data_IF_397769943870
#
_entry.id   IF_397769943870
#
_cell.length_a   1.000
_cell.length_b   1.000
_cell.length_c   1.000
_cell.angle_alpha   90.00
_cell.angle_beta   90.00
_cell.angle_gamma   90.00
#
_symmetry.space_group_name_H-M   'P 1'
#
loop_
_entity.id
_entity.type
_entity.pdbx_description
1 polymer ?
#
# COMPACT_ATOMS: atom_id res chain seq x y z
N UNK A 1 -2.00 23.53 -1.02
CA UNK A 1 -2.16 24.02 0.29
C UNK A 1 -1.55 25.15 0.81
N UNK A 2 0.08 25.02 0.91
CA UNK A 2 0.78 25.94 1.37
C UNK A 2 0.56 27.89 1.01
N UNK A 3 0.21 27.99 -0.71
CA UNK A 3 -0.25 29.30 -1.26
C UNK A 3 -1.93 29.57 -0.68
N UNK A 4 -2.53 27.95 -0.77
CA UNK A 4 -3.97 28.37 -0.58
C UNK A 4 -3.99 28.77 0.94
N UNK A 5 -3.42 28.72 2.00
CA UNK A 5 -3.44 28.81 3.46
C UNK A 5 -3.34 30.27 3.59
N UNK A 6 -1.64 30.23 2.93
CA UNK A 6 -1.06 31.98 3.00
C UNK A 6 -1.75 33.10 2.73
N UNK A 7 -3.03 32.27 1.40
CA UNK A 7 -4.16 33.38 0.91
C UNK A 7 -5.20 33.80 1.62
N UNK A 8 -5.53 32.79 2.71
CA UNK A 8 -6.67 32.63 3.45
C UNK A 8 -6.02 33.11 5.18
N UNK A 9 -5.15 32.84 5.12
CA UNK A 9 -4.27 33.34 6.95
C UNK A 9 -2.91 33.87 6.73
N UNK A 10 -2.60 35.75 6.17
CA UNK A 10 -2.02 35.90 5.68
C UNK A 10 -0.34 36.02 7.02
N UNK A 11 -1.53 36.24 8.03
CA UNK A 11 -0.57 36.71 9.40
C UNK A 11 0.16 35.17 9.95
N UNK A 12 -0.15 33.79 9.13
CA UNK A 12 0.72 32.10 9.35
C UNK A 12 1.68 32.38 8.33
N UNK A 13 1.50 32.69 6.87
CA UNK A 13 1.67 32.72 5.65
C UNK A 13 3.43 31.55 5.84
N UNK A 14 4.20 32.70 6.51
CA UNK A 14 5.77 32.22 6.64
C UNK A 14 5.44 31.05 7.38
N UNK A 15 4.81 30.28 7.95
CA UNK A 15 4.72 29.53 9.17
C UNK A 15 4.39 28.11 8.23
N UNK A 16 3.45 28.16 7.13
CA UNK A 16 2.72 27.34 6.17
C UNK A 16 4.50 26.99 5.10
N UNK A 17 4.89 27.86 4.81
CA UNK A 17 6.02 27.80 3.90
C UNK A 17 7.02 27.30 4.54
N UNK A 18 7.60 27.50 5.92
CA UNK A 18 8.81 26.80 6.35
C UNK A 18 8.35 25.27 6.90
N UNK A 19 6.55 24.96 7.07
CA UNK A 19 6.38 23.72 7.00
C UNK A 19 6.07 23.04 5.57
N UNK A 20 5.84 23.32 4.34
CA UNK A 20 5.74 22.76 3.19
C UNK A 20 7.32 22.23 2.92
N UNK A 21 8.43 23.32 3.21
CA UNK A 21 10.03 23.18 3.02
C UNK A 21 10.68 22.16 3.78
N UNK A 22 10.28 21.67 4.96
CA UNK A 22 10.74 21.07 5.80
C UNK A 22 9.72 19.46 5.53
N UNK A 23 8.64 19.29 5.09
CA UNK A 23 7.91 18.62 4.76
C UNK A 23 8.40 17.84 3.11
N UNK A 24 8.89 18.56 2.66
CA UNK A 24 9.69 17.96 1.12
C UNK A 24 11.17 17.53 1.03
N UNK A 25 11.49 18.27 1.97
CA UNK A 25 12.76 17.77 2.70
C UNK A 25 12.55 16.37 3.71
N UNK A 26 12.18 16.23 4.07
CA UNK A 26 11.55 14.58 4.79
C UNK A 26 11.12 13.57 3.87
N UNK A 27 10.46 13.82 2.98
CA UNK A 27 9.49 13.08 1.80
C UNK A 27 10.52 12.73 0.82
N UNK A 28 11.60 13.35 0.17
CA UNK A 28 12.27 13.08 -0.62
C UNK A 28 13.26 12.32 0.40
N UNK A 29 13.92 12.33 1.29
CA UNK A 29 14.55 11.53 1.82
C UNK A 29 14.37 10.30 2.64
N UNK A 30 12.60 10.05 2.46
CA UNK A 30 12.05 9.24 2.60
C UNK A 30 11.75 8.07 1.37
N UNK A 31 11.31 9.08 0.18
CA UNK A 31 10.91 8.91 -1.23
C UNK A 31 12.50 7.63 -1.86
N UNK A 32 13.51 8.21 -1.51
CA UNK A 32 15.03 7.50 -1.59
C UNK A 32 14.73 6.07 -0.50
N UNK A 33 14.37 5.89 0.81
CA UNK A 33 14.90 5.23 1.35
C UNK A 33 13.48 3.95 1.00
N UNK A 34 12.41 4.24 0.75
CA UNK A 34 11.62 3.19 0.13
C UNK A 34 11.65 2.59 -1.09
N UNK A 35 12.25 3.59 -2.42
CA UNK A 35 12.56 2.83 -3.56
C UNK A 35 13.85 2.09 -3.43
N UNK A 36 14.91 2.00 -2.79
CA UNK A 36 15.83 1.11 -2.28
C UNK A 36 15.61 0.17 -1.75
N UNK A 37 14.70 0.09 -1.21
CA UNK A 37 13.95 -1.23 -0.11
C UNK A 37 13.28 -1.84 -1.48
N UNK A 38 12.31 -1.45 -1.54
CA UNK A 38 11.61 -2.02 -3.11
C UNK A 38 12.05 -2.81 -4.38
N UNK A 39 12.71 -1.56 -4.61
CA UNK A 39 13.64 -2.12 -5.94
C UNK A 39 14.15 -3.55 -6.18
N UNK A 40 14.76 -4.08 -5.42
CA UNK A 40 15.46 -5.37 -5.38
C UNK A 40 13.95 -6.31 -5.57
N UNK A 41 12.50 -5.99 -5.24
CA UNK A 41 11.63 -6.95 -5.05
C UNK A 41 10.61 -6.75 -5.90
N UNK A 42 11.14 -6.36 -7.24
CA UNK A 42 10.52 -5.95 -8.69
C UNK A 42 10.28 -7.10 -9.59
N UNK A 43 9.07 -7.67 -9.53
CA UNK A 43 8.46 -9.52 -10.58
C UNK A 43 8.46 -10.06 -9.49
N UNK A 44 8.32 -9.47 -8.05
CA UNK A 44 7.67 -11.08 -6.89
C UNK A 44 6.48 -11.06 -7.23
N UNK A 45 5.71 -12.10 -7.63
CA UNK A 45 4.07 -11.89 -7.58
C UNK A 45 3.70 -11.59 -6.02
N UNK A 46 2.23 -10.58 -6.23
CA UNK A 46 1.94 -10.35 -5.26
C UNK A 46 0.31 -10.03 -5.37
N UNK A 47 -0.87 -9.99 -4.91
CA UNK A 47 -2.09 -10.01 -4.68
C UNK A 47 -2.34 -9.09 -3.79
N UNK A 48 -3.53 -8.07 -3.77
CA UNK A 48 -4.76 -6.93 -3.38
C UNK A 48 -5.94 -7.27 -3.75
N UNK A 49 -6.77 -7.08 -2.23
CA UNK A 49 -8.39 -6.96 -2.37
C UNK A 49 -9.20 -6.09 -3.39
N UNK A 50 -8.46 -5.21 -3.15
CA UNK A 50 -9.00 -4.05 -4.03
C UNK A 50 -7.80 -3.19 -5.11
N UNK A 51 -8.23 -2.60 -5.70
CA UNK A 51 -7.25 -1.76 -6.97
C UNK A 51 -7.16 0.02 -6.62
N UNK A 52 -6.19 -0.35 -5.36
CA UNK A 52 -5.88 1.14 -4.33
C UNK A 52 -4.06 1.76 -4.58
N UNK A 53 -3.76 0.43 -4.97
CA UNK A 53 -1.86 0.90 -4.83
C UNK A 53 -1.66 1.16 -6.26
N UNK A 54 -1.88 1.52 -6.99
CA UNK A 54 -1.13 1.80 -8.93
C UNK A 54 -0.28 2.64 -8.56
N UNK A 55 -0.66 3.89 -8.43
CA UNK A 55 0.09 5.44 -7.74
C UNK A 55 1.44 4.86 -7.38
N UNK A 56 1.64 3.89 -5.90
CA UNK A 56 2.66 3.72 -5.29
C UNK A 56 3.31 2.71 -6.27
N UNK A 57 2.71 1.67 -6.51
CA UNK A 57 3.39 1.02 -7.50
C UNK A 57 3.84 1.25 -8.26
N UNK A 58 3.46 2.09 -9.30
CA UNK A 58 4.43 2.96 -10.14
C UNK A 58 5.41 4.08 -9.89
N UNK A 59 5.22 4.58 -8.87
CA UNK A 59 6.88 5.29 -8.29
C UNK A 59 7.39 4.37 -7.91
N UNK A 60 7.07 3.03 -7.44
CA UNK A 60 8.21 2.14 -6.45
C UNK A 60 8.61 1.25 -7.59
N UNK A 61 8.35 0.47 -8.90
CA UNK A 61 8.74 0.13 -9.67
C UNK A 61 7.89 -1.36 -9.49
N UNK A 62 6.73 -1.66 -8.56
CA UNK A 62 6.46 -2.73 -8.32
C UNK A 62 4.90 -2.44 -9.50
N UNK A 63 4.61 -3.72 -9.38
CA UNK A 63 3.10 -4.33 -9.68
C UNK A 63 2.44 -5.45 -9.17
N UNK A 64 1.36 -5.33 -8.92
CA UNK A 64 0.10 -6.63 -8.55
C UNK A 64 0.48 -7.59 -9.66
N UNK A 65 0.10 -8.54 -9.72
CA UNK A 65 -0.25 -9.95 -9.97
C UNK A 65 -1.84 -10.41 -10.57
N UNK A 66 -2.44 -9.32 -9.30
CA UNK A 66 -3.85 -9.55 -9.89
C UNK A 66 -4.72 -8.71 -8.72
N UNK A 67 -6.60 -8.44 -8.63
CA UNK A 67 -7.23 -8.31 -7.95
C UNK A 67 -8.12 -8.99 -7.41
N UNK A 68 -8.78 -8.98 -5.95
CA UNK A 68 -9.70 -9.72 -6.29
C UNK A 68 -11.14 -9.29 -6.58
N UNK A 69 -11.04 -7.77 -5.77
CA UNK A 69 -12.13 -6.94 -6.04
C UNK A 69 -12.33 -5.99 -6.28
N UNK A 70 -13.32 -5.01 -7.20
CA UNK A 70 -13.05 -3.37 -7.63
C UNK A 70 -13.25 -2.52 -6.90
N UNK A 71 -13.95 -3.18 -5.95
CA UNK A 71 -13.94 -2.50 -3.98
C UNK A 71 -14.14 -2.74 -2.85
N UNK A 72 -13.91 -2.45 -2.05
CA UNK A 72 -13.82 -3.28 -0.48
C UNK A 72 -15.02 -3.95 -0.10
N UNK A 73 -16.42 -2.91 -0.78
CA UNK A 73 -17.50 -3.25 -0.30
C UNK A 73 -18.49 -4.61 -0.99
N UNK A 74 -17.97 -4.41 -2.04
CA UNK A 74 -18.25 -5.75 -3.39
C UNK A 74 -17.95 -7.09 -2.88
N UNK A 75 -18.13 -7.95 -2.98
CA UNK A 75 -17.68 -9.56 -2.45
C UNK A 75 -17.81 -9.84 -3.67
N UNK A 76 -16.78 -10.88 -4.18
CA UNK A 76 -16.33 -11.64 -5.26
C UNK A 76 -17.46 -12.76 -5.74
N UNK A 77 -18.03 -13.19 -6.52
CA UNK A 77 -18.68 -14.37 -6.31
C UNK A 77 -17.62 -15.40 -6.77
N UNK A 78 -18.51 -16.64 -6.44
CA UNK A 78 -17.85 -18.01 -6.31
C UNK A 78 -16.83 -17.91 -8.06
N UNK A 79 -17.24 -17.64 -9.03
CA UNK A 79 -16.65 -18.22 -10.13
C UNK A 79 -15.06 -17.20 -9.61
N UNK A 80 -15.20 -16.33 -9.69
CA UNK A 80 -14.58 -14.84 -9.28
C UNK A 80 -13.37 -15.46 -8.21
N UNK A 81 -14.01 -16.23 -7.18
CA UNK A 81 -12.85 -16.25 -6.18
C UNK A 81 -11.92 -17.91 -6.93
N UNK A 82 -12.60 -19.01 -7.43
CA UNK A 82 -12.46 -20.27 -8.04
C UNK A 82 -10.78 -19.68 -9.30
N UNK A 83 -11.37 -18.99 -10.23
CA UNK A 83 -10.40 -18.07 -10.89
C UNK A 83 -8.98 -17.62 -10.12
N UNK A 84 -9.26 -16.18 -9.00
CA UNK A 84 -8.07 -16.22 -8.58
C UNK A 84 -7.52 -17.35 -7.69
N UNK A 85 -8.31 -17.80 -7.20
CA UNK A 85 -7.50 -19.36 -6.57
C UNK A 85 -6.38 -20.06 -7.45
N UNK A 86 -7.36 -20.36 -8.76
CA UNK A 86 -6.21 -20.72 -9.70
C UNK A 86 -5.06 -19.76 -10.00
N UNK A 87 -4.94 -18.53 -10.27
CA UNK A 87 -4.16 -17.20 -10.04
C UNK A 87 -3.04 -17.65 -9.35
N UNK A 88 -3.16 -17.81 -8.33
CA UNK A 88 -2.54 -18.01 -6.77
C UNK A 88 -1.44 -19.15 -7.28
N UNK A 89 -2.52 -20.74 -7.34
CA UNK A 89 -1.66 -21.87 -7.94
C UNK A 89 -0.90 -21.88 -8.94
N UNK A 90 -1.19 -20.75 -9.72
CA UNK A 90 0.13 -20.57 -10.78
C UNK A 90 1.11 -19.89 -10.45
N UNK A 91 1.19 -18.70 -9.81
CA UNK A 91 1.71 -17.77 -9.26
C UNK A 91 3.17 -18.59 -8.29
N UNK A 92 2.75 -19.75 -7.83
CA UNK A 92 3.79 -20.15 -6.51
C UNK A 92 3.35 -19.44 -5.14
N UNK A 93 5.17 -19.34 -4.91
CA UNK A 93 5.30 -18.67 -3.88
C UNK A 93 5.23 -16.96 -3.89
N UNK A 94 3.79 -16.40 -2.85
CA UNK A 94 3.37 -15.40 -3.46
C UNK A 94 2.87 -14.07 -2.25
N UNK A 95 2.44 -13.12 -2.17
CA UNK A 95 1.81 -12.32 -0.68
C UNK A 95 0.64 -12.08 -1.44
N UNK A 96 -0.64 -11.71 -0.94
CA UNK A 96 -2.17 -11.45 -0.31
C UNK A 96 -2.18 -10.72 0.58
N UNK A 97 -2.34 -9.25 0.29
CA UNK A 97 -2.46 -8.27 0.89
C UNK A 97 -3.80 -8.10 1.37
N UNK A 98 -4.50 -8.34 2.59
CA UNK A 98 -5.58 -7.87 3.08
C UNK A 98 -5.73 -6.14 3.48
N UNK A 99 -6.63 -5.59 4.10
CA UNK A 99 -6.77 -4.19 4.19
C UNK A 99 -7.84 -4.42 5.71
N UNK A 100 -7.32 -3.34 6.85
CA UNK A 100 -7.79 -2.93 7.71
C UNK A 100 -9.48 -2.42 7.45
N UNK A 101 -10.07 -2.69 8.61
CA UNK A 101 -10.08 -3.20 9.92
C UNK A 101 -10.21 -4.80 9.54
N UNK A 102 -11.12 -5.17 8.22
CA UNK A 102 -11.61 -6.48 8.12
C UNK A 102 -10.47 -7.19 7.85
N UNK A 103 -10.04 -8.15 8.57
CA UNK A 103 -9.19 -9.58 8.17
C UNK A 103 -10.04 -10.66 6.95
N UNK A 104 -10.03 -10.67 5.98
CA UNK A 104 -11.12 -11.28 4.94
C UNK A 104 -11.08 -12.65 5.63
N UNK A 105 -12.28 -13.19 5.93
CA UNK A 105 -12.12 -15.41 6.07
C UNK A 105 -11.97 -15.30 4.29
N UNK A 106 -11.96 -14.57 3.29
CA UNK A 106 -12.04 -14.88 2.05
C UNK A 106 -10.37 -14.85 1.74
N UNK A 107 -9.77 -13.63 2.24
CA UNK A 107 -8.22 -13.82 2.13
C UNK A 107 -7.39 -15.43 2.79
N UNK A 108 -8.16 -16.09 3.78
CA UNK A 108 -7.75 -17.28 4.47
C UNK A 108 -8.21 -18.37 3.45
N UNK A 109 -9.45 -18.14 2.94
CA UNK A 109 -10.37 -19.51 2.00
C UNK A 109 -9.54 -19.23 0.61
N UNK A 110 -8.54 -18.03 0.18
CA UNK A 110 -8.21 -18.27 -0.99
C UNK A 110 -7.09 -18.72 -1.33
N UNK A 111 -5.93 -18.32 0.30
CA UNK A 111 -4.57 -18.81 0.45
C UNK A 111 -4.40 -19.79 0.92
N UNK A 112 -5.80 -21.14 1.21
CA UNK A 112 -5.46 -22.02 2.39
C UNK A 112 -5.01 -23.61 1.00
N UNK A 113 -4.08 -24.20 1.69
CA UNK A 113 -3.20 -24.89 1.02
C UNK A 113 -2.71 -24.59 0.22
N UNK A 114 -2.23 -23.49 -0.10
CA UNK A 114 -1.05 -22.98 -1.11
C UNK A 114 -0.09 -21.95 -0.64
N UNK A 115 0.98 -22.15 -1.25
CA UNK A 115 2.54 -21.29 -0.75
C UNK A 115 2.19 -19.68 -0.41
N UNK A 116 1.16 -19.14 -0.21
CA UNK A 116 1.09 -17.55 -0.10
C UNK A 116 0.79 -17.26 1.31
N UNK A 117 1.52 -16.42 1.40
CA UNK A 117 1.93 -15.83 2.84
C UNK A 117 0.70 -14.51 3.06
N UNK A 118 0.05 -14.42 3.99
CA UNK A 118 -0.83 -13.03 3.81
C UNK A 118 -0.46 -11.94 4.79
N UNK A 119 -0.51 -10.92 4.30
CA UNK A 119 -0.38 -9.56 5.09
C UNK A 119 -1.19 -8.56 4.68
N UNK A 120 -0.59 -7.42 5.60
CA UNK A 120 -2.01 -6.27 5.49
C UNK A 120 -1.01 -5.04 4.98
N UNK A 121 -1.80 -4.46 4.02
CA UNK A 121 -1.45 -3.10 3.66
C UNK A 121 -2.90 -1.97 3.50
N UNK A 122 -2.28 -0.93 4.44
CA UNK A 122 -3.58 -0.04 4.66
C UNK A 122 -3.37 1.38 3.83
N UNK A 123 -4.27 1.35 2.84
CA UNK A 123 -4.04 2.41 1.88
C UNK A 123 -4.68 4.12 2.64
N UNK A 124 -5.36 3.58 3.61
CA UNK A 124 -6.06 4.93 4.32
C UNK A 124 -5.55 5.52 5.24
N UNK A 125 -4.51 4.42 6.20
CA UNK A 125 -3.83 4.37 7.36
C UNK A 125 -4.53 4.98 8.75
N UNK A 126 -5.30 3.52 8.65
CA UNK A 126 -6.33 3.45 9.37
C UNK A 126 -5.87 4.13 11.13
N UNK A 127 -4.97 3.50 11.77
CA UNK A 127 -4.40 3.51 12.63
C UNK A 127 -3.16 4.82 12.47
N UNK A 128 -2.72 5.73 11.96
CA UNK A 128 -2.18 6.69 11.15
C UNK A 128 -2.24 7.52 12.23
N UNK A 129 -1.55 8.20 12.89
CA UNK A 129 -1.61 9.34 13.69
C UNK A 129 -1.79 10.51 13.39
N UNK A 130 -3.23 11.45 13.26
CA UNK A 130 -2.75 12.72 12.25
C UNK A 130 -2.13 13.77 13.03
N UNK A 131 -0.67 13.97 12.45
CA UNK A 131 0.58 15.42 12.51
C UNK A 131 1.05 15.62 11.46
N UNK A 132 2.16 15.84 12.17
CA UNK A 132 3.09 16.95 10.94
C UNK A 132 4.03 15.68 9.85
N UNK A 133 3.95 14.30 10.54
CA UNK A 133 4.61 12.78 10.56
C UNK A 133 3.44 12.03 9.57
N UNK A 134 2.33 12.27 9.14
CA UNK A 134 1.36 11.26 9.21
C UNK A 134 1.59 10.81 7.80
N UNK A 135 1.56 11.65 7.23
CA UNK A 135 2.19 11.03 5.48
C UNK A 135 3.29 10.56 5.47
N UNK A 136 4.16 10.48 6.00
CA UNK A 136 5.43 9.84 5.76
C UNK A 136 5.40 8.36 6.60
N UNK A 137 4.44 8.75 7.42
CA UNK A 137 4.62 7.12 8.33
C UNK A 137 3.00 6.01 7.36
N UNK A 138 2.16 6.91 6.84
CA UNK A 138 1.59 6.08 5.85
C UNK A 138 2.27 5.34 4.61
N UNK A 139 3.39 6.06 4.32
CA UNK A 139 3.81 5.68 2.75
C UNK A 139 5.12 4.79 3.42
N UNK A 140 6.10 5.13 4.88
CA UNK A 140 6.92 4.01 4.99
C UNK A 140 6.01 2.88 5.29
N UNK A 141 5.00 2.62 6.49
CA UNK A 141 4.14 1.46 7.00
C UNK A 141 3.50 0.77 5.34
N UNK A 142 3.16 1.18 4.52
CA UNK A 142 2.48 0.78 3.05
C UNK A 142 4.12 -0.06 2.44
N UNK A 143 5.52 0.52 2.25
CA UNK A 143 6.86 -0.03 1.42
C UNK A 143 6.94 -1.20 2.59
N UNK A 144 7.09 -0.91 3.77
CA UNK A 144 7.52 -2.03 4.85
C UNK A 144 6.77 -2.83 5.04
N UNK A 145 5.64 -2.98 4.99
CA UNK A 145 4.36 -4.05 4.83
C UNK A 145 4.77 -4.89 3.66
N UNK A 146 4.91 -4.50 2.37
CA UNK A 146 5.33 -4.47 1.26
C UNK A 146 5.84 -5.47 0.94
N UNK A 147 7.38 -5.00 1.40
CA UNK A 147 8.75 -5.40 1.27
C UNK A 147 9.14 -6.59 2.56
N UNK A 148 8.27 -6.88 3.84
CA UNK A 148 8.55 -7.44 4.92
C UNK A 148 7.86 -8.72 4.75
N UNK A 149 6.18 -8.70 3.86
CA UNK A 149 6.22 -9.94 2.99
C UNK A 149 6.91 -10.62 1.91
N UNK A 150 6.92 -9.89 0.76
CA UNK A 150 7.84 -9.88 -0.57
C UNK A 150 9.33 -10.50 -0.33
N UNK A 151 10.07 -9.68 0.95
CA UNK A 151 11.29 -10.62 1.30
C UNK A 151 11.44 -12.04 1.84
N UNK A 152 10.23 -12.46 2.37
CA UNK A 152 9.87 -13.91 2.15
C UNK A 152 9.44 -14.78 1.38
N UNK A 153 9.25 -14.50 -0.20
CA UNK A 153 9.49 -15.23 -0.87
C UNK A 153 10.87 -15.59 -1.83
#
# INVERSE_FOLDING_TARGET
>A
MASDLSSIDPANAARYQANLAAFDQRLAAMDEKIEDRLKPLAGKPFFVFHEAFDYFEEAFGLRHAGVFAVSADVQPGARKVADMRKRLELAGASCVFSEPPIPPRLAQTLSEGLPVRLAELDPLGYDVKVDALGYERLLEALGSNLAGCLERL
#
